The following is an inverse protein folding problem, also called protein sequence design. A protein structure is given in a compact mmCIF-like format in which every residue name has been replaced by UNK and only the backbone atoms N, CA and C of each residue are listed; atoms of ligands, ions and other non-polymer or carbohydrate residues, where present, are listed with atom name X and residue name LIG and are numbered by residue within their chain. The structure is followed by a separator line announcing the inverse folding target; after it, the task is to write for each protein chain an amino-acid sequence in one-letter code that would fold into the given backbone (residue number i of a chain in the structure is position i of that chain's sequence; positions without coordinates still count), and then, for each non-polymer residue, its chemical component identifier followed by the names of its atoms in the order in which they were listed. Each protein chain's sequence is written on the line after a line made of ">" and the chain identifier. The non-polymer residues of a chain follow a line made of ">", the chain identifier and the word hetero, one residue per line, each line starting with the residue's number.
data_IF_327778174457
#
_entry.id   IF_327778174457
#
_cell.length_a   1.000
_cell.length_b   1.000
_cell.length_c   1.000
_cell.angle_alpha   90.00
_cell.angle_beta   90.00
_cell.angle_gamma   90.00
#
_symmetry.space_group_name_H-M   'P 1'
#
loop_
_entity.id
_entity.type
_entity.pdbx_description
1 polymer ?
#
# COMPACT_ATOMS: atom_id res chain seq x y z
N UNK A 1 5.64 11.52 1.71
CA UNK A 1 4.54 12.17 0.77
C UNK A 1 3.94 11.58 -0.09
N UNK A 2 2.65 11.25 -0.74
CA UNK A 2 1.78 10.47 -1.46
C UNK A 2 0.76 11.79 -1.41
N UNK A 3 0.34 12.00 -3.01
CA UNK A 3 -0.53 13.18 -3.05
C UNK A 3 -1.28 12.88 -4.39
N UNK A 4 -2.84 12.42 -4.13
CA UNK A 4 -3.43 12.45 -2.87
C UNK A 4 -3.17 11.23 -2.46
N UNK A 5 -3.77 12.02 -0.91
CA UNK A 5 -3.69 10.70 0.33
C UNK A 5 -4.24 9.51 -0.12
N UNK A 6 -3.28 8.49 0.22
CA UNK A 6 -4.28 7.05 0.29
C UNK A 6 -5.31 6.67 0.82
N UNK A 7 -6.13 6.11 0.63
CA UNK A 7 -7.62 6.03 1.12
C UNK A 7 -7.34 4.33 2.16
N UNK A 8 -7.54 4.82 3.60
CA UNK A 8 -7.47 3.58 4.07
C UNK A 8 -8.39 3.07 4.68
N UNK A 9 -8.94 2.05 4.68
CA UNK A 9 -10.00 0.88 4.63
C UNK A 9 -10.14 -0.25 5.93
N UNK A 10 -10.30 0.47 6.90
CA UNK A 10 -10.23 -0.27 8.55
C UNK A 10 -11.26 -1.24 8.34
N UNK A 11 -10.96 -2.58 7.92
CA UNK A 11 -11.90 -3.77 7.14
C UNK A 11 -12.65 -4.25 8.63
N UNK A 12 -12.50 -4.15 9.77
CA UNK A 12 -13.03 -4.26 11.22
C UNK A 12 -14.11 -3.84 11.56
N UNK A 13 -13.97 -2.12 11.28
CA UNK A 13 -14.98 -1.07 11.22
C UNK A 13 -15.72 -0.53 10.24
N UNK A 14 -15.65 -1.39 8.97
CA UNK A 14 -16.58 -1.59 7.76
C UNK A 14 -17.50 -2.53 7.98
N UNK A 15 -18.58 -2.17 7.51
CA UNK A 15 -20.26 -2.95 7.39
C UNK A 15 -19.82 -4.16 6.76
N UNK A 16 -19.13 -4.47 5.68
CA UNK A 16 -18.76 -5.08 4.85
C UNK A 16 -17.35 -5.91 4.69
N UNK A 17 -16.84 -5.56 6.07
CA UNK A 17 -15.35 -5.81 5.88
C UNK A 17 -14.86 -7.39 5.32
N UNK A 18 -15.50 -8.30 6.09
CA UNK A 18 -15.48 -9.77 5.96
C UNK A 18 -15.62 -10.25 4.29
N UNK A 19 -16.69 -9.56 4.12
CA UNK A 19 -16.90 -9.76 2.70
C UNK A 19 -16.00 -9.13 1.80
N UNK A 20 -15.44 -8.12 1.83
CA UNK A 20 -14.63 -7.40 1.65
C UNK A 20 -13.22 -8.41 1.48
N UNK A 21 -12.77 -8.45 2.83
CA UNK A 21 -11.76 -9.38 3.14
C UNK A 21 -11.41 -10.40 1.65
N UNK A 22 -12.74 -11.29 1.94
CA UNK A 22 -13.20 -12.50 1.40
C UNK A 22 -12.42 -12.03 -0.09
N UNK A 23 -14.05 -11.53 -0.71
CA UNK A 23 -13.58 -10.96 -2.01
C UNK A 23 -11.94 -10.72 -2.55
N UNK A 24 -10.95 -9.69 -1.87
CA UNK A 24 -9.53 -9.09 -2.21
C UNK A 24 -9.13 -10.88 -1.61
N UNK A 25 -9.10 -11.62 -1.61
CA UNK A 25 -8.60 -13.05 -1.09
C UNK A 25 -8.82 -13.68 -2.17
N UNK A 26 -10.20 -13.31 -3.09
CA UNK A 26 -10.50 -14.10 -4.67
C UNK A 26 -9.58 -13.51 -5.50
N UNK A 27 -9.75 -11.96 -5.63
CA UNK A 27 -9.12 -11.30 -6.50
C UNK A 27 -7.87 -11.09 -6.49
N UNK A 28 -6.74 -11.19 -5.63
CA UNK A 28 -5.70 -11.12 -5.75
C UNK A 28 -4.58 -11.90 -5.16
N UNK A 29 -5.17 -13.11 -4.14
CA UNK A 29 -4.76 -14.07 -3.77
C UNK A 29 -4.53 -13.85 -2.44
N UNK A 30 -4.01 -12.87 -1.95
CA UNK A 30 -3.88 -12.08 -0.22
C UNK A 30 -5.06 -12.01 0.63
N UNK A 31 -5.20 -12.65 1.34
CA UNK A 31 -6.15 -12.72 2.51
C UNK A 31 -6.02 -12.05 3.78
N UNK A 32 -4.80 -11.54 3.90
CA UNK A 32 -4.56 -11.05 5.17
C UNK A 32 -3.59 -9.34 5.31
N UNK A 33 -4.37 -8.97 6.19
CA UNK A 33 -4.05 -7.63 6.60
C UNK A 33 -2.85 -7.29 7.07
N UNK A 34 -2.33 -5.98 7.11
CA UNK A 34 -2.48 -5.10 5.91
C UNK A 34 -2.27 -5.72 4.31
N UNK A 35 -3.07 -5.05 3.05
CA UNK A 35 -2.56 -5.10 1.83
C UNK A 35 -2.55 -3.80 0.87
N UNK A 36 -1.42 -3.45 1.08
CA UNK A 36 -1.61 -2.28 -0.19
C UNK A 36 -2.06 -2.34 -1.54
N UNK A 37 -2.99 -1.76 -1.60
CA UNK A 37 -3.72 -1.89 -3.16
C UNK A 37 -3.25 -0.73 -4.07
N UNK A 38 -2.78 -1.22 -5.62
CA UNK A 38 -2.48 0.12 -6.18
C UNK A 38 -3.13 -0.05 -7.56
N UNK A 39 -4.35 0.12 -8.19
CA UNK A 39 -4.93 0.34 -9.66
C UNK A 39 -5.33 -1.45 -9.33
N UNK A 40 -5.75 -1.93 -8.64
CA UNK A 40 -6.42 -2.84 -8.96
C UNK A 40 -5.66 -4.38 -8.37
N UNK A 41 -4.19 -3.77 -7.82
CA UNK A 41 -3.23 -4.69 -7.85
C UNK A 41 -2.96 -5.18 -6.45
N UNK A 42 -3.07 -5.84 -5.64
CA UNK A 42 -2.26 -6.33 -4.50
C UNK A 42 -0.72 -5.94 -4.49
N UNK A 43 0.28 -4.64 -3.76
CA UNK A 43 1.58 -5.17 -3.87
C UNK A 43 2.30 -5.83 -2.49
N UNK A 44 1.26 -6.47 -1.74
CA UNK A 44 1.90 -6.83 -0.36
C UNK A 44 1.45 -6.53 0.93
N UNK A 45 1.67 -7.05 1.80
CA UNK A 45 1.23 -6.41 3.17
C UNK A 45 2.63 -5.96 3.99
N UNK A 46 2.59 -5.97 5.50
CA UNK A 46 3.65 -5.07 5.89
C UNK A 46 5.12 -5.39 5.72
N UNK A 47 5.57 -6.78 5.65
CA UNK A 47 6.92 -7.09 5.83
C UNK A 47 7.33 -6.80 4.57
N UNK A 48 6.33 -7.07 3.19
CA UNK A 48 6.55 -6.95 2.43
C UNK A 48 6.80 -5.51 1.53
N UNK A 49 6.06 -4.28 1.91
CA UNK A 49 6.47 -2.79 2.14
C UNK A 49 7.97 -2.55 2.81
N UNK A 50 7.94 -3.48 4.24
CA UNK A 50 9.30 -3.10 4.74
C UNK A 50 10.29 -3.79 3.93
N UNK A 51 10.51 -4.83 3.64
CA UNK A 51 11.27 -5.13 2.69
C UNK A 51 11.86 -4.28 1.10
N UNK A 52 11.33 -3.73 0.56
CA UNK A 52 11.31 -3.02 -0.30
C UNK A 52 11.59 -1.89 -0.16
N UNK A 53 11.09 -1.15 1.51
CA UNK A 53 11.77 0.15 2.04
C UNK A 53 13.45 -0.21 2.73
N UNK A 54 13.65 -1.37 3.04
CA UNK A 54 15.00 -1.56 3.31
C UNK A 54 15.97 -2.04 2.51
N UNK A 55 15.08 -2.31 1.22
CA UNK A 55 16.16 -2.37 0.02
C UNK A 55 16.03 -1.23 -0.63
N UNK A 56 15.87 0.14 -0.74
CA UNK A 56 15.60 0.76 -1.16
C UNK A 56 15.14 1.18 -2.46
N UNK A 57 13.72 -0.07 -2.96
CA UNK A 57 12.98 -0.07 -4.19
C UNK A 57 12.00 0.56 -4.10
N UNK A 58 11.27 0.61 -2.57
CA UNK A 58 9.93 1.08 -2.46
C UNK A 58 9.50 2.35 -3.30
N UNK A 59 10.60 3.80 -2.92
CA UNK A 59 9.97 4.64 -3.53
C UNK A 59 10.02 4.22 -5.36
N UNK A 60 10.80 3.65 -5.76
CA UNK A 60 10.73 3.46 -7.40
C UNK A 60 9.67 2.74 -7.68
N UNK A 61 9.14 1.70 -6.83
CA UNK A 61 8.59 0.91 -7.09
C UNK A 61 6.96 2.14 -7.12
N UNK A 62 6.75 3.04 -6.14
CA UNK A 62 5.12 3.69 -5.73
C UNK A 62 5.32 4.19 -7.24
N UNK A 63 6.23 4.76 -7.70
CA UNK A 63 6.11 5.67 -8.61
C UNK A 63 5.87 4.97 -9.99
N UNK A 64 6.33 3.49 -10.10
CA UNK A 64 6.17 2.94 -11.37
C UNK A 64 4.59 2.43 -11.12
N UNK A 65 4.09 2.40 -10.13
CA UNK A 65 3.07 1.43 -9.65
C UNK A 65 1.72 2.74 -9.90
N UNK A 66 2.03 3.44 -9.40
CA UNK A 66 0.76 4.84 -9.25
C UNK A 66 1.02 5.24 -10.79
N UNK A 67 1.98 5.53 -11.21
CA UNK A 67 1.78 6.18 -12.69
C UNK A 67 1.92 7.79 -12.19
N UNK A 68 0.70 8.40 -13.36
CA UNK A 68 0.31 9.63 -13.49
C UNK A 68 -0.49 9.78 -12.34
N UNK A 69 -1.02 8.69 -11.43
CA UNK A 69 -2.27 9.19 -10.38
C UNK A 69 -1.93 9.38 -9.16
N UNK A 70 -0.79 9.37 -9.14
CA UNK A 70 -0.70 9.77 -8.01
C UNK A 70 1.09 11.05 -7.81
N UNK A 71 1.29 11.30 -7.24
CA UNK A 71 3.02 12.15 -6.33
C UNK A 71 3.43 11.33 -5.62
N UNK A 72 4.55 11.21 -5.72
CA UNK A 72 5.27 10.14 -4.58
C UNK A 72 6.22 10.51 -4.28
N UNK A 73 6.29 11.57 -2.89
CA UNK A 73 7.96 11.54 -2.74
C UNK A 73 8.69 11.27 -1.42
N UNK A 74 10.07 10.50 -1.42
CA UNK A 74 10.24 10.35 -0.10
C UNK A 74 10.35 10.86 1.32
N UNK A 75 9.96 11.52 2.74
CA UNK A 75 9.97 12.28 2.78
C UNK A 75 11.44 12.49 3.97
N UNK A 76 12.16 13.00 4.03
CA UNK A 76 13.97 13.11 4.55
C UNK A 76 13.01 13.35 6.02
N UNK A 77 13.87 12.63 6.58
CA UNK A 77 13.76 12.79 8.55
C UNK A 77 14.16 14.16 8.88
N UNK A 78 14.18 14.82 9.41
CA UNK A 78 14.77 15.63 9.73
C UNK A 78 16.26 15.08 10.60
N UNK A 79 17.80 16.01 10.06
CA UNK A 79 18.51 15.45 10.09
C UNK A 79 18.82 16.57 11.68
N UNK A 80 18.78 15.80 12.60
CA UNK A 80 19.22 16.23 14.09
C UNK A 80 20.40 15.46 14.12
N UNK A 81 21.49 16.17 13.46
CA UNK A 81 22.91 15.96 13.49
C UNK A 81 22.87 16.79 15.35
#
# INVERSE_FOLDING_TARGET
>A
MITPDPVIVELDLHEHGKDLQQLLGELTGRKTVPNLMIKGVSRGGGDDIAAYHANNELLGNLKEWVGSSAEVEKVNAPSNS
#
